data_IF_391175816064
#
_entry.id   IF_391175816064
#
_cell.length_a   1.000
_cell.length_b   1.000
_cell.length_c   1.000
_cell.angle_alpha   90.00
_cell.angle_beta   90.00
_cell.angle_gamma   90.00
#
_symmetry.space_group_name_H-M   'P 1'
#
loop_
_entity.id
_entity.type
_entity.pdbx_description
1 polymer ?
#
# COMPACT_ATOMS: atom_id res chain seq x y z
N UNK A 1 17.68 1.99 27.24
CA UNK A 1 19.02 1.07 27.13
C UNK A 1 18.30 -0.62 26.36
N UNK A 2 16.99 -0.89 26.91
CA UNK A 2 16.60 -2.07 26.39
C UNK A 2 16.57 -1.89 24.60
N UNK A 3 16.21 -0.41 24.13
CA UNK A 3 16.14 -0.29 22.76
C UNK A 3 17.41 -0.33 22.06
N UNK A 4 18.68 0.02 22.89
CA UNK A 4 19.70 -0.32 22.72
C UNK A 4 20.46 -1.87 22.75
N UNK A 5 19.95 -2.47 23.62
CA UNK A 5 20.43 -3.99 23.54
C UNK A 5 19.48 -4.56 22.34
N UNK A 6 18.47 -4.29 21.81
CA UNK A 6 17.42 -5.04 20.52
C UNK A 6 18.58 -4.77 19.31
N UNK A 7 19.22 -3.26 19.36
CA UNK A 7 19.59 -2.91 18.40
C UNK A 7 20.99 -3.45 17.95
N UNK A 8 21.41 -3.41 19.43
CA UNK A 8 22.89 -4.46 19.37
C UNK A 8 22.97 -5.48 19.26
N UNK A 9 22.24 -6.07 19.55
CA UNK A 9 21.55 -7.66 18.97
C UNK A 9 21.67 -7.94 17.81
N UNK A 10 20.47 -7.11 17.12
CA UNK A 10 20.58 -7.43 15.53
C UNK A 10 21.55 -7.07 15.10
N UNK A 11 22.14 -6.15 15.40
CA UNK A 11 23.44 -5.28 14.56
C UNK A 11 24.79 -7.05 14.91
N UNK A 12 25.08 -7.34 15.76
CA UNK A 12 26.10 -8.59 16.16
C UNK A 12 25.48 -10.13 15.33
N UNK A 13 24.09 -10.25 15.68
CA UNK A 13 23.56 -11.18 14.78
C UNK A 13 23.39 -11.49 13.55
N UNK A 14 22.88 -10.10 12.43
CA UNK A 14 22.66 -10.03 11.27
C UNK A 14 22.05 -11.03 10.77
N UNK A 15 20.84 -11.46 11.46
CA UNK A 15 19.87 -11.97 10.60
C UNK A 15 18.74 -11.90 9.89
N UNK A 16 18.20 -11.90 9.07
CA UNK A 16 17.28 -11.26 8.00
C UNK A 16 15.63 -11.08 9.03
N UNK A 17 15.64 -11.87 9.71
CA UNK A 17 14.24 -11.61 10.65
C UNK A 17 14.66 -11.20 11.98
N UNK A 18 14.02 -10.62 12.93
CA UNK A 18 12.90 -10.45 12.40
C UNK A 18 13.51 -8.86 11.76
N UNK A 19 12.95 -8.19 11.26
CA UNK A 19 12.88 -6.45 10.84
C UNK A 19 12.83 -5.79 11.63
N UNK A 20 13.42 -4.98 11.83
CA UNK A 20 12.85 -3.54 13.15
C UNK A 20 12.39 -2.54 12.17
N UNK A 21 11.38 -1.77 12.94
CA UNK A 21 10.59 -0.29 12.39
C UNK A 21 11.05 0.35 13.99
N UNK A 22 11.75 1.38 13.45
CA UNK A 22 12.14 2.75 14.33
C UNK A 22 11.54 4.28 14.09
N UNK A 23 10.23 4.16 14.95
CA UNK A 23 9.44 5.45 15.29
C UNK A 23 10.53 6.46 15.74
N UNK A 24 10.76 7.66 14.32
CA UNK A 24 11.50 8.81 14.55
C UNK A 24 10.69 9.73 15.19
N UNK A 25 11.17 10.50 15.87
CA UNK A 25 11.06 11.89 16.18
C UNK A 25 12.72 13.04 17.27
N UNK A 26 12.38 14.08 16.98
CA UNK A 26 12.74 15.30 17.60
C UNK A 26 13.93 14.47 19.05
N UNK A 27 12.78 14.11 20.07
CA UNK A 27 12.67 13.99 20.76
C UNK A 27 13.88 13.21 21.47
N UNK A 28 14.00 11.81 20.74
CA UNK A 28 14.78 10.59 21.07
C UNK A 28 15.77 10.51 21.08
N UNK A 29 16.71 10.25 22.33
CA UNK A 29 18.20 9.66 22.77
C UNK A 29 19.07 9.71 21.29
N UNK A 30 20.37 10.70 21.85
CA UNK A 30 21.22 10.33 20.67
C UNK A 30 22.05 9.35 20.28
N UNK A 31 22.44 8.73 21.57
CA UNK A 31 22.38 7.35 21.56
C UNK A 31 22.21 6.00 21.03
N UNK A 32 20.78 6.37 21.03
CA UNK A 32 20.16 5.10 20.71
C UNK A 32 19.78 5.21 19.14
N UNK A 33 19.66 7.01 18.76
CA UNK A 33 19.45 6.77 17.45
C UNK A 33 21.13 6.58 16.69
N UNK A 34 21.93 6.62 17.47
CA UNK A 34 23.46 6.02 16.85
C UNK A 34 23.72 5.12 16.36
N UNK A 35 23.11 4.13 17.34
CA UNK A 35 23.15 2.52 17.11
C UNK A 35 21.62 2.13 16.54
N UNK A 36 21.00 3.00 15.97
CA UNK A 36 19.83 2.51 14.30
C UNK A 36 20.86 3.28 13.20
N UNK A 37 21.68 4.09 13.53
CA UNK A 37 22.46 4.17 11.83
C UNK A 37 23.30 3.06 12.00
N UNK A 38 23.95 2.79 13.41
CA UNK A 38 25.00 1.33 13.00
C UNK A 38 24.69 0.40 12.16
N UNK A 39 23.22 0.23 12.41
CA UNK A 39 22.83 -0.88 11.86
C UNK A 39 22.26 -1.05 10.48
N UNK A 40 21.90 0.20 10.07
CA UNK A 40 21.40 0.61 8.78
C UNK A 40 22.80 0.62 7.95
N UNK A 41 24.14 1.48 8.45
CA UNK A 41 25.57 1.47 7.50
C UNK A 41 25.87 -0.08 7.15
N UNK A 42 26.10 -0.92 8.31
CA UNK A 42 26.25 -1.99 8.25
C UNK A 42 25.65 -3.24 7.10
N UNK A 43 24.23 -2.69 6.33
CA UNK A 43 23.53 -3.09 5.21
C UNK A 43 22.61 -3.91 5.58
N UNK A 44 22.17 -3.56 7.02
CA UNK A 44 21.37 -4.72 7.46
C UNK A 44 19.94 -4.44 6.46
N UNK A 45 19.63 -3.25 6.00
CA UNK A 45 18.36 -2.52 5.21
C UNK A 45 17.38 -2.31 6.64
N UNK A 46 17.56 -2.65 7.41
CA UNK A 46 16.56 -1.80 8.63
C UNK A 46 17.77 -1.39 10.11
N UNK A 47 17.07 -0.61 11.18
CA UNK A 47 15.83 0.12 10.96
C UNK A 47 14.90 0.43 10.09
N UNK A 48 13.94 0.43 9.30
CA UNK A 48 13.41 1.19 8.67
C UNK A 48 12.62 2.43 9.68
N UNK A 49 12.83 3.79 8.48
CA UNK A 49 12.47 4.58 9.34
C UNK A 49 10.63 5.04 9.85
N UNK A 50 9.81 5.72 10.21
CA UNK A 50 8.74 6.07 10.73
C UNK A 50 8.51 7.08 11.10
N UNK A 51 7.93 8.42 10.79
CA UNK A 51 7.69 9.46 11.22
C UNK A 51 6.56 9.36 12.12
N UNK A 52 7.25 9.56 13.29
CA UNK A 52 5.87 9.35 14.92
C UNK A 52 5.17 9.93 15.27
N UNK A 53 5.17 11.49 14.47
CA UNK A 53 4.21 12.15 14.87
C UNK A 53 3.36 12.22 13.69
N UNK A 54 3.19 11.61 12.35
CA UNK A 54 2.20 11.84 11.57
C UNK A 54 1.53 10.56 11.58
N UNK A 55 1.90 9.03 12.41
CA UNK A 55 1.61 8.02 12.40
C UNK A 55 0.47 8.45 13.82
N UNK A 56 0.58 8.90 14.97
CA UNK A 56 0.42 9.27 16.12
C UNK A 56 -0.76 10.10 15.63
N UNK A 57 -1.02 11.58 14.94
CA UNK A 57 -1.70 11.94 14.21
C UNK A 57 -3.14 10.57 13.45
N UNK A 58 -2.22 10.17 12.49
CA UNK A 58 -2.99 9.39 11.91
C UNK A 58 -4.31 8.49 12.76
N UNK A 59 -3.59 8.15 13.86
CA UNK A 59 -4.50 6.94 15.05
C UNK A 59 -5.37 7.98 15.42
N UNK A 60 -5.08 9.08 15.51
CA UNK A 60 -6.23 9.83 16.69
C UNK A 60 -7.49 10.45 15.32
N UNK A 61 -6.35 11.58 14.70
CA UNK A 61 -7.46 12.30 13.66
C UNK A 61 -8.08 11.53 12.69
N UNK A 62 -7.89 10.19 12.38
CA UNK A 62 -8.45 9.43 11.51
C UNK A 62 -9.57 8.10 11.96
N UNK A 63 -8.58 7.74 12.97
CA UNK A 63 -9.33 6.46 13.72
C UNK A 63 -9.99 6.77 15.14
N UNK A 64 -9.65 8.17 15.48
CA UNK A 64 -10.58 8.09 17.11
C UNK A 64 -9.94 7.70 17.75
N UNK A 65 -8.10 7.12 18.03
CA UNK A 65 -7.24 6.91 19.40
C UNK A 65 -7.77 7.98 20.32
N UNK A 66 -7.29 7.72 21.74
CA UNK A 66 -7.41 8.94 22.43
C UNK A 66 -5.38 9.59 22.49
N UNK A 67 -5.51 10.39 22.93
CA UNK A 67 -3.76 10.78 22.98
C UNK A 67 -2.72 9.86 23.57
N UNK A 68 -2.97 8.84 24.17
CA UNK A 68 -2.33 7.78 25.27
C UNK A 68 -2.25 6.35 24.32
N UNK A 69 -3.71 5.96 23.83
CA UNK A 69 -3.72 4.92 22.47
C UNK A 69 -3.07 5.55 21.24
N UNK A 70 -3.14 6.48 20.80
CA UNK A 70 -2.40 7.09 19.15
C UNK A 70 -0.85 7.03 19.75
N UNK A 71 -0.13 6.88 21.26
CA UNK A 71 1.54 7.57 20.88
C UNK A 71 1.60 5.78 21.10
N UNK A 72 0.88 4.54 21.49
CA UNK A 72 1.03 3.37 21.54
C UNK A 72 0.65 2.87 20.79
N UNK A 73 1.88 3.18 19.46
CA UNK A 73 1.42 2.21 18.15
C UNK A 73 2.66 1.40 17.93
N UNK A 74 2.77 0.09 17.24
CA UNK A 74 3.68 -0.21 16.84
C UNK A 74 3.34 -0.60 15.17
N UNK A 75 3.92 -1.13 14.00
CA UNK A 75 3.53 -1.39 12.74
C UNK A 75 2.99 -2.68 12.61
N UNK A 76 2.07 -2.98 12.10
CA UNK A 76 0.98 -4.50 12.43
C UNK A 76 2.01 -5.15 11.19
N UNK A 77 2.12 -4.84 10.18
CA UNK A 77 3.35 -5.75 9.32
C UNK A 77 4.72 -4.59 8.93
N UNK A 78 4.36 -4.06 7.55
CA UNK A 78 5.85 -3.46 7.33
C UNK A 78 5.29 -1.88 7.45
N UNK A 79 4.37 -1.46 7.28
CA UNK A 79 4.23 -0.12 7.14
C UNK A 79 2.64 0.55 7.72
N UNK A 80 1.56 0.01 7.97
CA UNK A 80 1.16 0.66 8.74
C UNK A 80 0.75 0.50 10.02
N UNK A 81 0.76 1.53 10.70
CA UNK A 81 1.11 1.85 12.17
C UNK A 81 -0.56 1.71 12.73
N UNK A 82 -0.60 0.73 14.15
CA UNK A 82 -1.77 0.16 15.18
C UNK A 82 -1.35 0.37 16.03
N UNK A 83 -2.48 0.68 16.76
CA UNK A 83 -2.61 0.85 18.59
C UNK A 83 -1.84 -0.88 18.93
N UNK A 84 -1.20 -0.69 19.58
CA UNK A 84 -0.66 -1.65 20.32
C UNK A 84 -0.75 -1.23 22.56
N UNK A 85 -1.40 -2.57 22.93
CA UNK A 85 -1.66 -2.50 24.44
C UNK A 85 -2.25 -3.94 24.62
N UNK A 86 -2.88 -3.16 25.91
CA UNK A 86 -3.90 -4.73 26.36
C UNK A 86 -5.24 -4.93 25.71
N UNK A 87 -5.61 -3.74 25.22
CA UNK A 87 -7.27 -3.70 24.49
C UNK A 87 -6.58 -2.62 23.03
N UNK A 88 -7.79 -3.20 22.29
CA UNK A 88 -7.98 -2.62 20.91
C UNK A 88 -7.03 -2.30 19.86
N UNK A 89 -5.83 -3.00 20.14
CA UNK A 89 -4.60 -3.83 19.22
C UNK A 89 -5.81 -4.63 18.30
N UNK A 90 -5.17 -4.40 16.57
CA UNK A 90 -5.80 -4.62 15.60
C UNK A 90 -5.51 -6.09 15.73
N UNK A 91 -6.84 -7.10 15.41
CA UNK A 91 -6.55 -8.79 15.99
C UNK A 91 -6.38 -9.43 14.26
N UNK A 92 -7.08 -8.54 13.41
CA UNK A 92 -7.10 -9.59 12.01
C UNK A 92 -7.06 -8.81 10.97
N UNK A 93 -6.08 -9.33 10.02
CA UNK A 93 -5.59 -8.17 8.56
C UNK A 93 -7.15 -8.63 7.95
N UNK A 94 -8.42 -8.95 7.98
CA UNK A 94 -9.74 -8.02 7.42
C UNK A 94 -10.06 -7.12 7.72
N UNK A 95 -9.72 -6.46 8.95
CA UNK A 95 -9.55 -4.66 9.32
C UNK A 95 -8.72 -4.00 8.23
N UNK A 96 -7.37 -4.39 7.81
CA UNK A 96 -6.36 -3.40 7.62
C UNK A 96 -4.99 -4.41 6.65
N UNK A 97 -4.86 -4.28 5.52
CA UNK A 97 -3.76 -5.06 4.66
C UNK A 97 -4.89 -5.64 3.48
N UNK A 98 -4.06 -6.06 2.98
CA UNK A 98 -4.42 -6.84 1.37
C UNK A 98 -4.21 -5.76 0.56
N UNK A 99 -3.93 -5.65 -1.16
CA UNK A 99 -3.80 -4.50 -1.52
C UNK A 99 -4.06 -4.94 -2.94
N UNK A 100 -3.73 -3.57 -3.61
CA UNK A 100 -3.96 -3.53 -5.36
C UNK A 100 -3.00 -3.59 -6.17
N UNK A 101 -3.30 -3.73 -7.21
CA UNK A 101 -1.94 -3.85 -8.23
C UNK A 101 -2.43 -2.56 -9.24
N UNK A 102 -1.82 -1.38 -9.10
CA UNK A 102 -2.62 -0.16 -9.84
C UNK A 102 -2.07 -0.16 -11.48
N UNK A 103 -0.36 -0.66 -11.75
CA UNK A 103 -0.11 -0.65 -12.71
C UNK A 103 -0.32 -1.48 -13.78
N UNK A 104 -1.42 -2.98 -12.99
CA UNK A 104 -2.08 -3.63 -13.91
C UNK A 104 -3.54 -3.13 -13.83
N UNK A 105 -3.93 -2.30 -13.09
CA UNK A 105 -5.40 -1.86 -13.73
C UNK A 105 -5.18 -0.47 -14.47
N UNK A 106 -4.21 0.03 -14.78
CA UNK A 106 -3.75 0.96 -16.00
C UNK A 106 -3.67 0.14 -17.31
N UNK A 107 -2.81 -0.82 -16.92
CA UNK A 107 -2.77 -1.57 -18.31
C UNK A 107 -4.02 -2.09 -19.04
N UNK A 108 -4.76 -2.51 -18.06
CA UNK A 108 -6.23 -3.20 -18.77
C UNK A 108 -7.25 -1.90 -18.79
N UNK A 109 -6.82 -0.68 -18.47
CA UNK A 109 -8.01 0.64 -18.70
C UNK A 109 -7.17 0.80 -20.58
N UNK A 110 -6.06 0.55 -20.89
CA UNK A 110 -5.87 0.68 -22.48
C UNK A 110 -6.31 -0.85 -23.07
N UNK A 111 -7.48 -1.49 -22.87
CA UNK A 111 -7.76 -2.87 -23.52
C UNK A 111 -9.21 -3.03 -22.91
N UNK A 112 -9.89 -1.85 -22.85
CA UNK A 112 -11.34 -1.93 -22.12
C UNK A 112 -11.68 -2.84 -20.78
N UNK A 113 -10.84 -3.04 -20.11
CA UNK A 113 -10.69 -4.06 -19.10
C UNK A 113 -10.23 -5.47 -19.08
N UNK A 114 -9.61 -5.63 -20.19
CA UNK A 114 -9.17 -7.04 -20.75
C UNK A 114 -7.61 -7.15 -20.07
N UNK A 115 -7.39 -8.41 -20.07
CA UNK A 115 -6.17 -8.27 -19.61
C UNK A 115 -5.71 -9.44 -20.78
N UNK A 116 -4.87 -8.56 -21.49
CA UNK A 116 -4.32 -9.87 -23.00
C UNK A 116 -2.85 -10.16 -22.51
N UNK A 117 -2.13 -9.98 -21.54
CA UNK A 117 -0.39 -9.55 -21.38
C UNK A 117 -0.88 -10.60 -20.78
N UNK A 118 -1.36 -11.30 -19.28
CA UNK A 118 -0.92 -12.06 -18.32
C UNK A 118 -2.19 -13.19 -18.57
N UNK A 119 -3.70 -13.06 -18.02
CA UNK A 119 -4.43 -13.88 -17.66
C UNK A 119 -5.74 -14.12 -18.93
N UNK A 120 -5.18 -13.40 -20.50
CA UNK A 120 -6.12 -13.77 -20.92
C UNK A 120 -7.43 -13.99 -20.97
N UNK A 121 -7.85 -12.52 -19.76
CA UNK A 121 -9.42 -12.69 -19.93
C UNK A 121 -9.77 -11.28 -19.65
N UNK A 122 -11.22 -11.58 -19.48
CA UNK A 122 -11.73 -9.97 -18.68
C UNK A 122 -11.60 -9.39 -17.54
N UNK A 123 -10.43 -8.76 -17.11
CA UNK A 123 -10.58 -8.87 -15.75
C UNK A 123 -11.10 -7.40 -14.76
N UNK A 124 -11.49 -6.88 -15.90
CA UNK A 124 -12.15 -5.27 -15.16
C UNK A 124 -13.69 -5.14 -15.62
N UNK A 125 -14.25 -3.77 -15.32
CA UNK A 125 -15.47 -3.54 -16.08
C UNK A 125 -14.95 -3.36 -17.51
N UNK A 126 -15.95 -3.05 -18.55
CA UNK A 126 -15.85 -3.05 -19.67
C UNK A 126 -15.75 -1.10 -19.54
N UNK A 127 -15.02 -0.41 -19.59
CA UNK A 127 -14.64 1.31 -19.69
C UNK A 127 -14.18 1.97 -20.93
N UNK A 128 -14.37 1.41 -21.92
CA UNK A 128 -14.24 1.51 -23.59
C UNK A 128 -13.03 1.43 -24.01
N UNK A 129 -13.12 1.66 -25.29
CA UNK A 129 -11.91 1.54 -26.00
C UNK A 129 -10.91 3.02 -25.96
N UNK A 130 -9.40 3.11 -25.52
CA UNK A 130 -8.98 4.09 -25.14
C UNK A 130 -8.16 4.67 -26.80
N UNK A 131 -8.84 3.93 -27.70
CA UNK A 131 -8.67 5.01 -28.77
C UNK A 131 -9.61 6.01 -29.06
N UNK A 132 -10.88 5.87 -28.15
CA UNK A 132 -12.22 6.44 -28.64
C UNK A 132 -11.85 8.14 -27.90
N UNK A 133 -11.17 7.54 -26.54
CA UNK A 133 -10.99 8.61 -25.71
C UNK A 133 -9.85 10.01 -26.33
N UNK A 134 -10.36 11.25 -26.70
CA UNK A 134 -9.98 12.24 -26.89
C UNK A 134 -9.17 13.17 -26.14
N UNK A 135 -9.83 12.97 -25.17
CA UNK A 135 -9.00 13.42 -23.93
C UNK A 135 -8.48 12.60 -22.85
N UNK A 136 -6.89 13.64 -22.28
CA UNK A 136 -6.93 13.14 -21.06
C UNK A 136 -7.64 12.73 -19.54
N UNK A 137 -8.28 13.35 -19.50
CA UNK A 137 -10.02 12.90 -18.73
C UNK A 137 -10.83 11.95 -19.05
N UNK A 138 -10.93 11.98 -20.05
CA UNK A 138 -11.86 10.21 -20.52
C UNK A 138 -10.80 8.86 -20.12
N UNK A 139 -9.39 9.36 -20.65
CA UNK A 139 -8.94 8.09 -19.97
C UNK A 139 -8.28 7.78 -18.55
N UNK A 140 -8.29 9.43 -17.70
CA UNK A 140 -8.23 8.95 -16.28
C UNK A 140 -9.68 8.59 -15.73
N UNK A 141 -10.59 8.83 -15.95
CA UNK A 141 -11.97 8.40 -15.59
C UNK A 141 -12.37 6.85 -15.99
N UNK A 142 -11.92 6.40 -17.20
CA UNK A 142 -11.91 5.29 -17.71
C UNK A 142 -10.85 4.18 -16.34
N UNK A 143 -9.46 4.99 -15.87
CA UNK A 143 -9.04 4.29 -15.23
C UNK A 143 -9.37 4.56 -13.74
N UNK A 144 -9.99 5.51 -13.53
CA UNK A 144 -10.72 5.50 -12.10
C UNK A 144 -11.66 4.51 -11.94
N UNK A 145 -12.80 3.87 -12.81
CA UNK A 145 -13.42 3.45 -12.85
C UNK A 145 -13.37 1.83 -12.98
N UNK A 146 -12.43 1.51 -13.02
CA UNK A 146 -11.50 0.26 -12.78
C UNK A 146 -10.60 0.06 -11.43
N UNK A 147 -10.07 1.05 -11.16
CA UNK A 147 -9.76 1.26 -9.76
C UNK A 147 -11.02 1.16 -8.72
N UNK A 148 -11.98 1.27 -9.14
CA UNK A 148 -13.08 2.18 -8.15
C UNK A 148 -13.34 0.24 -7.79
N UNK A 149 -13.66 -0.42 -9.36
CA UNK A 149 -13.76 -1.63 -9.27
C UNK A 149 -13.40 -2.55 -8.69
N UNK A 150 -11.95 -2.60 -8.77
CA UNK A 150 -11.03 -3.24 -7.60
C UNK A 150 -10.85 -3.11 -6.04
N UNK A 151 -10.94 -1.61 -5.72
CA UNK A 151 -10.87 -1.54 -4.25
C UNK A 151 -12.39 -2.16 -4.04
N UNK A 152 -13.55 -1.58 -4.40
CA UNK A 152 -14.83 -1.83 -3.65
C UNK A 152 -14.88 -3.75 -3.66
N UNK A 153 -14.28 -4.35 -4.43
CA UNK A 153 -14.25 -6.12 -4.73
C UNK A 153 -13.40 -6.37 -3.39
N UNK A 154 -12.23 -5.69 -2.90
CA UNK A 154 -11.25 -5.76 -2.39
C UNK A 154 -11.96 -5.41 -0.42
N UNK A 155 -12.32 -4.56 -0.25
CA UNK A 155 -13.19 -3.73 0.70
C UNK A 155 -14.53 -5.44 0.99
N UNK A 156 -15.45 -4.96 -0.21
CA UNK A 156 -16.46 -6.30 0.02
C UNK A 156 -16.17 -7.66 0.83
N UNK A 157 -14.93 -8.10 -0.14
CA UNK A 157 -14.17 -9.36 0.61
C UNK A 157 -13.94 -9.48 1.90
N UNK A 158 -13.11 -8.35 2.44
CA UNK A 158 -12.76 -8.17 3.69
C UNK A 158 -13.84 -8.29 4.53
N UNK A 159 -14.80 -7.60 4.52
CA UNK A 159 -15.98 -7.09 5.49
C UNK A 159 -16.73 -8.82 5.60
N UNK A 160 -17.01 -9.56 4.30
CA UNK A 160 -17.32 -10.92 4.24
C UNK A 160 -17.09 -11.70 4.99
N UNK A 161 -15.28 -11.86 4.91
CA UNK A 161 -14.72 -12.47 5.56
C UNK A 161 -14.28 -12.41 6.80
N UNK A 162 -14.56 -11.29 7.72
CA UNK A 162 -14.61 -10.53 9.08
C UNK A 162 -15.45 -11.35 9.53
N UNK A 163 -17.01 -11.03 8.69
CA UNK A 163 -18.11 -11.57 9.32
C UNK A 163 -18.11 -13.05 9.53
N UNK A 164 -17.95 -13.79 8.66
CA UNK A 164 -17.92 -15.00 8.75
C UNK A 164 -16.37 -15.51 9.72
N UNK A 165 -15.18 -14.76 10.07
CA UNK A 165 -14.05 -15.50 10.66
C UNK A 165 -14.90 -15.37 11.90
N UNK A 166 -15.43 -13.90 12.31
CA UNK A 166 -16.56 -13.93 13.55
C UNK A 166 -16.95 -14.58 14.05
N UNK A 167 -17.89 -16.16 13.17
CA UNK A 167 -19.03 -16.72 13.59
C UNK A 167 -18.34 -18.17 13.56
N UNK A 168 -17.26 -18.82 12.34
CA UNK A 168 -16.53 -19.88 12.73
C UNK A 168 -14.88 -19.93 13.00
N UNK A 169 -14.36 -18.29 13.18
CA UNK A 169 -12.93 -18.83 13.48
C UNK A 169 -12.46 -18.31 14.42
N UNK A 170 -13.15 -18.28 15.82
CA UNK A 170 -12.77 -17.59 16.81
C UNK A 170 -11.33 -17.78 17.29
N UNK A 171 -10.86 -16.68 17.86
CA UNK A 171 -9.93 -16.98 18.24
C UNK A 171 -9.70 -16.71 19.89
N UNK A 172 -10.09 -17.85 20.78
CA UNK A 172 -10.44 -17.72 22.46
C UNK A 172 -9.18 -17.43 23.50
N UNK A 173 -7.92 -18.24 22.79
CA UNK A 173 -6.88 -17.82 23.63
C UNK A 173 -6.46 -15.95 23.24
N UNK A 174 -6.45 -15.52 21.85
CA UNK A 174 -6.32 -14.35 21.60
C UNK A 174 -7.05 -13.22 22.63
N UNK A 175 -8.33 -13.54 22.39
CA UNK A 175 -9.71 -13.19 23.10
C UNK A 175 -9.43 -13.04 24.31
N UNK A 176 -8.72 -13.86 25.43
CA UNK A 176 -8.44 -14.44 26.30
C UNK A 176 -7.15 -13.37 26.90
N UNK A 177 -6.53 -12.46 25.95
CA UNK A 177 -5.25 -11.69 26.32
C UNK A 177 -6.15 -10.08 26.20
N UNK A 178 -7.21 -10.10 25.45
CA UNK A 178 -7.48 -8.47 25.45
C UNK A 178 -8.41 -8.38 26.26
N UNK A 179 -8.14 -7.04 26.93
CA UNK A 179 -9.43 -6.80 28.23
C UNK A 179 -10.41 -6.33 27.76
N UNK A 180 -10.63 -5.83 26.48
CA UNK A 180 -12.24 -5.59 25.99
C UNK A 180 -13.07 -7.00 25.65
N UNK A 181 -12.27 -7.89 24.90
CA UNK A 181 -12.45 -9.19 25.01
C UNK A 181 -13.40 -9.95 26.15
N UNK A 182 -12.24 -9.89 27.02
CA UNK A 182 -12.29 -10.66 28.64
C UNK A 182 -13.68 -9.64 29.14
N UNK A 183 -13.65 -8.78 29.26
CA UNK A 183 -14.93 -7.87 29.67
C UNK A 183 -15.98 -7.87 29.34
N UNK A 184 -16.13 -7.65 28.04
CA UNK A 184 -17.78 -8.11 27.02
C UNK A 184 -18.22 -9.55 26.87
N UNK A 185 -17.10 -10.49 26.80
CA UNK A 185 -17.00 -11.75 26.17
C UNK A 185 -17.41 -12.13 24.55
N UNK A 186 -16.56 -10.91 24.23
CA UNK A 186 -16.97 -11.04 22.98
C UNK A 186 -15.39 -11.54 22.16
N UNK A 187 -15.46 -12.59 21.11
CA UNK A 187 -14.76 -13.16 20.27
C UNK A 187 -13.52 -11.53 19.44
N UNK A 188 -12.26 -11.36 19.83
CA UNK A 188 -11.12 -10.49 18.99
C UNK A 188 -11.41 -10.70 17.73
N UNK A 189 -12.19 -11.74 17.00
CA UNK A 189 -12.20 -11.37 15.06
C UNK A 189 -13.96 -11.03 15.25
N UNK A 190 -14.32 -10.62 16.61
CA UNK A 190 -15.62 -9.60 16.23
C UNK A 190 -15.44 -8.36 17.23
N UNK A 191 -15.03 -8.16 18.33
CA UNK A 191 -14.34 -6.84 18.89
C UNK A 191 -13.80 -5.98 17.93
N UNK A 192 -14.33 -5.06 17.95
CA UNK A 192 -13.76 -4.03 17.11
C UNK A 192 -13.89 -2.53 17.80
N UNK A 193 -12.87 -1.63 18.81
CA UNK A 193 -13.48 -0.91 19.44
C UNK A 193 -12.33 0.15 18.86
N UNK A 194 -11.14 0.17 18.29
CA UNK A 194 -10.55 1.75 17.37
C UNK A 194 -10.39 0.44 15.93
N UNK A 195 -10.75 1.15 15.24
CA UNK A 195 -10.63 1.00 13.68
C UNK A 195 -9.41 1.40 13.19
N UNK A 196 -9.02 0.67 12.40
CA UNK A 196 -7.51 0.25 11.40
C UNK A 196 -8.05 -0.11 10.21
N UNK A 197 -8.10 0.70 9.10
CA UNK A 197 -8.48 -0.11 7.88
C UNK A 197 -7.63 0.44 7.29
N UNK A 198 -6.67 -0.08 6.16
CA UNK A 198 -6.41 0.24 5.41
C UNK A 198 -5.66 -0.78 4.38
N UNK A 199 -5.68 -0.46 3.15
CA UNK A 199 -5.35 -0.90 1.93
C UNK A 199 -3.88 -0.59 1.46
N UNK A 200 -2.74 -1.79 0.60
CA UNK A 200 -1.93 -1.44 0.21
C UNK A 200 -1.69 -1.40 -1.59
N UNK A 201 -1.40 0.33 -2.08
CA UNK A 201 -1.57 0.39 -3.20
C UNK A 201 -0.45 -0.40 -4.36
N UNK A 202 0.25 -1.05 -4.73
CA UNK A 202 1.33 -1.92 -5.29
C UNK A 202 1.64 -0.89 -6.92
N UNK A 203 2.52 -0.77 -6.77
CA UNK A 203 2.90 -0.66 -8.52
C UNK A 203 2.44 1.24 -8.72
N UNK A 204 2.15 1.88 -7.61
CA UNK A 204 1.56 3.42 -8.45
C UNK A 204 2.07 4.30 -8.99
N UNK A 205 4.08 3.90 -8.61
CA UNK A 205 4.12 4.79 -9.57
C UNK A 205 4.42 4.15 -11.48
N UNK A 206 4.75 3.05 -11.09
CA UNK A 206 4.52 2.65 -12.85
C UNK A 206 3.15 3.39 -13.76
N UNK A 207 2.27 3.14 -12.97
CA UNK A 207 0.79 3.81 -13.28
C UNK A 207 1.04 5.30 -13.53
N UNK A 208 1.83 5.55 -12.75
CA UNK A 208 1.70 7.15 -12.54
C UNK A 208 2.41 7.72 -13.64
N UNK A 209 3.96 7.37 -13.54
CA UNK A 209 4.89 7.61 -14.82
C UNK A 209 4.12 7.19 -16.06
N UNK A 210 3.77 6.06 -15.98
CA UNK A 210 2.76 6.10 -17.40
C UNK A 210 1.37 6.85 -18.14
N UNK A 211 0.60 7.27 -16.91
CA UNK A 211 -0.03 8.20 -17.01
C UNK A 211 0.65 9.81 -17.83
N UNK A 212 2.02 10.38 -16.90
CA UNK A 212 2.61 11.49 -17.09
C UNK A 212 3.19 11.03 -18.87
N UNK A 213 3.54 10.39 -19.02
CA UNK A 213 4.54 9.94 -20.03
C UNK A 213 3.07 10.19 -21.32
N UNK A 214 1.81 9.30 -21.64
CA UNK A 214 0.62 9.30 -22.27
C UNK A 214 -0.02 10.42 -22.25
N UNK A 215 -0.10 11.56 -21.06
CA UNK A 215 -0.76 12.64 -20.75
C UNK A 215 0.63 13.96 -21.93
N UNK A 216 1.55 13.61 -21.47
CA UNK A 216 2.55 14.62 -22.48
C UNK A 216 2.67 14.10 -23.96
N UNK A 217 3.17 12.98 -24.19
CA UNK A 217 3.67 12.19 -25.85
C UNK A 217 1.90 12.23 -26.68
N UNK A 218 1.06 11.70 -26.24
CA UNK A 218 -0.59 11.56 -26.70
C UNK A 218 -1.10 12.58 -26.99
N UNK A 219 -1.39 13.30 -25.65
CA UNK A 219 -2.27 14.61 -25.41
C UNK A 219 -2.13 15.92 -26.05
N UNK A 220 -0.94 16.20 -25.09
CA UNK A 220 -0.40 17.99 -25.35
C UNK A 220 0.65 17.96 -26.56
N UNK A 221 1.56 16.65 -26.59
CA UNK A 221 2.93 17.34 -27.64
C UNK A 221 2.30 16.47 -29.06
N UNK A 222 0.95 15.58 -28.89
CA UNK A 222 0.40 14.63 -29.98
C UNK A 222 1.56 14.16 -31.02
N UNK A 223 2.48 13.74 -30.28
CA UNK A 223 4.14 13.09 -30.89
C UNK A 223 3.36 11.53 -31.39
N UNK A 224 2.82 11.07 -30.72
CA UNK A 224 1.91 9.52 -31.26
C UNK A 224 0.49 9.60 -31.09
N UNK A 225 -0.56 8.77 -31.38
CA UNK A 225 -1.75 8.82 -31.46
C UNK A 225 -1.74 7.13 -30.15
N UNK A 226 -3.03 6.92 -29.77
CA UNK A 226 -3.38 6.04 -28.90
C UNK A 226 -2.99 4.55 -29.84
N UNK A 227 -3.86 4.67 -30.71
CA UNK A 227 -3.25 3.34 -31.72
C UNK A 227 -1.87 2.90 -31.75
N UNK A 228 -1.03 3.88 -31.90
CA UNK A 228 -0.02 3.80 -32.40
C UNK A 228 0.89 3.00 -31.02
N UNK A 229 -0.08 3.38 -29.96
CA UNK A 229 0.98 3.10 -28.20
C UNK A 229 0.73 1.64 -28.01
N UNK A 230 -1.01 1.11 -28.49
CA UNK A 230 -1.53 0.08 -28.31
C UNK A 230 -0.61 -1.24 -29.33
N UNK A 231 -0.37 -0.69 -30.27
CA UNK A 231 0.06 -1.39 -31.07
C UNK A 231 1.82 -1.90 -30.44
N UNK A 232 1.98 -0.63 -30.38
CA UNK A 232 3.69 -1.48 -29.34
C UNK A 232 3.51 -1.75 -28.42
N UNK A 233 2.31 -1.21 -27.69
CA UNK A 233 2.65 -2.43 -26.08
C UNK A 233 2.06 -4.18 -26.74
N UNK A 234 1.54 -4.51 -27.35
CA UNK A 234 0.97 -5.77 -27.70
C UNK A 234 2.11 -6.19 -28.25
N UNK A 235 3.33 -5.62 -29.29
CA UNK A 235 4.48 -6.38 -29.64
C UNK A 235 5.66 -5.99 -28.55
N UNK A 236 5.13 -5.58 -27.18
CA UNK A 236 6.40 -5.45 -26.78
C UNK A 236 7.63 -4.65 -26.72
N UNK A 237 7.48 -3.69 -27.90
CA UNK A 237 8.23 -2.40 -28.44
C UNK A 237 9.11 -3.17 -29.33
N UNK A 238 8.91 -4.55 -29.91
CA UNK A 238 10.01 -4.82 -31.07
C UNK A 238 8.99 -3.92 -32.06
N UNK A 239 10.25 -3.12 -32.79
CA UNK A 239 9.92 -2.34 -33.92
C UNK A 239 10.04 -1.10 -33.32
N UNK A 240 9.58 -0.53 -32.50
CA UNK A 240 9.20 0.55 -31.60
C UNK A 240 10.43 1.08 -31.04
N UNK A 241 11.29 0.72 -31.06
CA UNK A 241 12.42 1.30 -29.50
C UNK A 241 12.37 2.62 -29.33
N UNK A 242 12.59 3.80 -31.02
CA UNK A 242 12.48 5.21 -30.52
C UNK A 242 11.71 5.76 -29.42
N UNK A 243 10.26 5.24 -30.02
CA UNK A 243 8.74 5.54 -29.53
C UNK A 243 9.02 4.98 -27.92
N UNK A 244 9.53 3.41 -27.80
CA UNK A 244 10.01 3.14 -26.24
C UNK A 244 10.55 4.06 -25.45
N UNK A 245 11.68 4.55 -26.26
CA UNK A 245 13.03 6.01 -25.33
C UNK A 245 11.88 7.13 -24.94
N UNK A 246 11.21 7.64 -26.10
CA UNK A 246 10.65 8.55 -25.72
C UNK A 246 9.46 8.68 -24.49
N UNK A 247 8.60 7.78 -24.02
CA UNK A 247 7.88 7.23 -23.12
C UNK A 247 8.79 6.97 -22.03
N UNK A 248 9.81 6.17 -22.36
CA UNK A 248 10.88 6.42 -21.23
C UNK A 248 11.69 7.28 -20.50
N UNK A 249 11.76 8.48 -21.27
CA UNK A 249 12.07 9.98 -21.12
C UNK A 249 11.56 10.83 -21.02
N UNK A 250 10.31 10.75 -20.97
CA UNK A 250 9.18 11.11 -20.28
C UNK A 250 9.45 11.88 -18.82
N UNK A 251 8.66 12.80 -18.29
CA UNK A 251 8.98 13.46 -16.71
C UNK A 251 8.56 12.29 -16.32
N UNK A 252 9.25 11.72 -15.03
CA UNK A 252 9.10 11.27 -13.60
C UNK A 252 8.86 11.35 -12.65
N UNK A 253 8.30 10.81 -11.94
CA UNK A 253 8.15 10.42 -10.46
C UNK A 253 9.61 10.82 -9.68
N UNK A 254 10.04 11.68 -9.03
CA UNK A 254 11.31 11.51 -7.86
C UNK A 254 12.52 12.36 -8.39
N UNK A 255 12.03 13.65 -9.45
CA UNK A 255 13.17 14.56 -10.10
C UNK A 255 12.31 15.97 -9.63
N UNK A 256 11.56 16.19 -8.50
CA UNK A 256 10.94 17.59 -8.34
C UNK A 256 10.65 18.66 -9.54
N UNK A 257 9.67 17.75 -10.29
CA UNK A 257 9.83 18.11 -11.74
C UNK A 257 7.76 18.19 -11.59
#
# INVERSE_FOLDING_TARGET
>A
DMTDAILEAARNIRTTEPSIGFRWNAKGREKTKSLVFECIRDGLGYPSIKNDELNISQIKNHFGGTDEEARDWALVLCMSPGHCGRRKASKVRTEGGGGSFTAKVFEITLADGYDWSYANCQMGPKTGDPRDFKTFEELWEAFRKQNDYVNDLIWRTKDVTRKLQGDYIQLPFLSSLDDGCMETGIDGTKLQELPNPWLQVHTAIVACNSLIAIKKLIYDDKKYTMDQLIVALHNNWEGYEEMRQDFFNAPKWGNDD
#
